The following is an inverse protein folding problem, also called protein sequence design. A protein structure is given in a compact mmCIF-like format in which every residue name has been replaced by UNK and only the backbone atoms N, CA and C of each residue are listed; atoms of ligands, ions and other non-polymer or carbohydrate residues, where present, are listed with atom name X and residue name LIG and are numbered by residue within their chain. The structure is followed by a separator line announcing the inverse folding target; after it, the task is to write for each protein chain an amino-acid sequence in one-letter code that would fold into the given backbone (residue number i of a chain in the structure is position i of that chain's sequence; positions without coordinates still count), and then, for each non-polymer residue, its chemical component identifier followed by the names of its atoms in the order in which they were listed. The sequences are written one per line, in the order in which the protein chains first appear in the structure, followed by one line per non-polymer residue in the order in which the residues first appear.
data_IF_995969336720
#
_entry.id   IF_995969336720
#
_cell.length_a   1.000
_cell.length_b   1.000
_cell.length_c   1.000
_cell.angle_alpha   90.00
_cell.angle_beta   90.00
_cell.angle_gamma   90.00
#
_symmetry.space_group_name_H-M   'P 1'
#
loop_
_entity.id
_entity.type
_entity.pdbx_description
1 polymer ?
#
# COMPACT_ATOMS: atom_id res chain seq x y z
N UNK A 1 -18.28 -7.14 -11.25
CA UNK A 1 -17.60 -7.29 -10.17
C UNK A 1 -18.38 -6.38 -9.16
N UNK A 2 -18.52 -6.61 -7.95
CA UNK A 2 -19.64 -5.72 -6.98
C UNK A 2 -19.53 -4.19 -7.23
N UNK A 3 -20.37 -3.18 -6.88
CA UNK A 3 -20.31 -2.10 -7.10
C UNK A 3 -18.86 -1.51 -6.14
N UNK A 4 -19.29 -2.05 -5.10
CA UNK A 4 -18.15 -1.50 -3.59
C UNK A 4 -16.62 -2.05 -4.19
N UNK A 5 -16.58 -2.53 -4.99
CA UNK A 5 -15.13 -3.07 -5.46
C UNK A 5 -14.51 -2.62 -7.28
N UNK A 6 -15.81 -1.95 -7.41
CA UNK A 6 -15.19 -1.27 -8.84
C UNK A 6 -13.74 -0.63 -8.72
N UNK A 7 -13.83 0.39 -7.67
CA UNK A 7 -12.62 1.30 -7.93
C UNK A 7 -11.42 0.83 -6.96
N UNK A 8 -11.43 -0.78 -7.07
CA UNK A 8 -10.07 -1.41 -6.86
C UNK A 8 -9.69 -2.39 -7.59
N UNK A 9 -10.39 -2.37 -9.02
CA UNK A 9 -10.10 -3.23 -10.83
C UNK A 9 -8.85 -2.50 -11.03
N UNK A 10 -7.61 -3.47 -10.86
CA UNK A 10 -6.67 -3.17 -11.91
C UNK A 10 -7.26 -2.76 -13.35
N UNK A 11 -7.85 -4.25 -14.00
CA UNK A 11 -8.20 -3.69 -15.48
C UNK A 11 -8.56 -2.55 -15.71
N UNK A 12 -9.87 -2.33 -15.06
CA UNK A 12 -10.33 -1.13 -15.08
C UNK A 12 -9.08 0.74 -15.07
N UNK A 13 -8.87 0.41 -13.85
CA UNK A 13 -7.57 1.49 -13.88
C UNK A 13 -6.66 1.50 -14.81
N UNK A 14 -5.83 0.27 -15.09
CA UNK A 14 -5.28 0.28 -15.99
C UNK A 14 -5.72 0.56 -17.39
N UNK A 15 -7.15 0.40 -18.15
CA UNK A 15 -7.39 0.56 -19.16
C UNK A 15 -7.67 2.36 -19.47
N UNK A 16 -8.13 2.81 -18.42
CA UNK A 16 -8.64 4.33 -17.92
C UNK A 16 -7.32 4.87 -18.31
N UNK A 17 -5.94 4.72 -17.53
CA UNK A 17 -4.85 4.86 -17.78
C UNK A 17 -4.16 4.75 -19.74
N UNK A 18 -4.44 3.87 -19.37
CA UNK A 18 -4.37 3.86 -21.51
C UNK A 18 -4.46 4.63 -21.95
N UNK A 19 -5.89 4.38 -21.74
CA UNK A 19 -6.85 6.20 -22.58
C UNK A 19 -5.96 6.90 -22.60
N UNK A 20 -6.30 7.63 -21.13
CA UNK A 20 -5.97 9.00 -21.19
C UNK A 20 -4.33 9.03 -21.22
N UNK A 21 -3.28 7.93 -20.64
CA UNK A 21 -1.86 8.39 -21.35
C UNK A 21 -1.46 8.30 -22.86
N UNK A 22 -2.50 7.41 -23.65
CA UNK A 22 -1.70 7.48 -24.97
C UNK A 22 -0.77 6.58 -25.13
N UNK A 23 -0.23 6.10 -24.22
CA UNK A 23 1.40 5.29 -24.51
C UNK A 23 0.91 4.07 -25.26
N UNK A 24 1.56 3.65 -26.45
CA UNK A 24 1.78 2.72 -27.29
C UNK A 24 2.72 1.51 -26.43
N UNK A 25 3.77 2.04 -26.02
CA UNK A 25 5.23 1.52 -25.98
C UNK A 25 5.86 2.16 -24.55
N UNK A 26 7.12 1.25 -24.05
CA UNK A 26 8.09 1.91 -23.33
C UNK A 26 7.32 1.89 -21.94
N UNK A 27 7.69 2.43 -20.91
CA UNK A 27 7.39 2.54 -19.59
C UNK A 27 5.75 2.79 -19.47
N UNK A 28 5.44 1.82 -18.83
CA UNK A 28 3.84 2.02 -18.50
C UNK A 28 3.42 3.27 -17.58
N UNK A 29 4.30 3.87 -16.67
CA UNK A 29 4.43 4.82 -15.77
C UNK A 29 5.34 5.19 -16.06
N UNK A 30 5.38 6.75 -17.11
CA UNK A 30 6.50 7.31 -17.52
C UNK A 30 6.26 8.68 -16.40
N UNK A 31 7.64 9.44 -16.27
CA UNK A 31 7.73 10.63 -15.31
C UNK A 31 6.84 11.63 -15.47
N UNK A 32 6.07 11.92 -14.44
CA UNK A 32 4.86 13.31 -14.58
C UNK A 32 5.47 14.32 -14.36
N UNK A 33 5.54 15.28 -15.30
CA UNK A 33 5.78 16.41 -14.95
C UNK A 33 4.84 17.86 -14.62
N UNK A 34 5.40 19.17 -14.31
CA UNK A 34 4.34 19.86 -13.88
C UNK A 34 3.31 20.49 -14.73
N UNK A 35 2.13 20.49 -14.44
CA UNK A 35 1.03 20.30 -14.50
C UNK A 35 0.57 18.95 -15.22
N UNK A 36 0.44 17.48 -14.28
CA UNK A 36 0.41 16.48 -14.52
C UNK A 36 0.49 16.53 -16.03
N UNK A 37 1.71 16.40 -16.51
CA UNK A 37 1.70 15.90 -17.88
C UNK A 37 2.80 15.06 -18.05
N UNK A 38 2.75 13.87 -18.94
CA UNK A 38 3.80 12.86 -19.21
C UNK A 38 4.89 13.20 -19.75
N UNK A 39 6.32 12.56 -19.29
CA UNK A 39 7.95 13.19 -19.78
C UNK A 39 7.37 12.57 -21.29
N UNK A 40 7.90 13.16 -22.68
CA UNK A 40 7.82 12.84 -23.69
C UNK A 40 8.63 11.79 -23.76
N UNK A 41 9.63 11.64 -22.84
CA UNK A 41 11.26 10.74 -22.73
C UNK A 41 10.40 9.71 -22.27
N UNK A 42 10.97 8.38 -22.70
CA UNK A 42 10.90 6.82 -22.15
C UNK A 42 11.98 6.93 -20.76
N UNK A 43 11.45 7.48 -20.03
CA UNK A 43 11.77 7.37 -18.54
C UNK A 43 10.65 7.00 -17.77
N UNK A 44 11.10 6.17 -16.59
CA UNK A 44 10.39 5.63 -15.73
C UNK A 44 10.04 6.46 -14.80
N UNK A 45 9.05 6.68 -14.31
CA UNK A 45 8.40 6.85 -13.10
C UNK A 45 9.57 6.61 -11.43
N UNK A 46 9.74 7.20 -10.60
CA UNK A 46 11.18 7.18 -9.76
C UNK A 46 9.82 6.86 -8.28
N UNK A 47 10.58 5.96 -7.80
CA UNK A 47 9.88 5.55 -6.08
C UNK A 47 9.35 6.76 -5.50
N UNK A 48 10.73 7.91 -5.50
CA UNK A 48 10.29 9.13 -4.98
C UNK A 48 9.08 9.97 -5.75
N UNK A 49 8.96 10.01 -7.13
CA UNK A 49 7.79 10.82 -7.37
C UNK A 49 6.77 10.06 -7.03
N UNK A 50 6.26 8.47 -7.18
CA UNK A 50 5.40 8.03 -6.25
C UNK A 50 4.89 8.76 -5.39
N UNK A 51 5.84 8.03 -4.38
CA UNK A 51 5.85 8.39 -3.44
C UNK A 51 5.00 9.91 -2.88
N UNK A 52 5.87 10.45 -3.48
CA UNK A 52 5.40 12.54 -3.39
C UNK A 52 3.97 12.83 -3.83
N UNK A 53 3.53 12.30 -4.99
CA UNK A 53 2.03 12.27 -5.37
C UNK A 53 1.29 11.33 -4.70
N UNK A 54 1.33 10.34 -4.25
CA UNK A 54 0.52 9.77 -3.34
C UNK A 54 0.45 10.23 -1.74
N UNK A 55 1.68 10.58 -1.56
CA UNK A 55 1.30 11.52 -0.15
C UNK A 55 0.14 12.87 -0.16
N UNK A 56 0.47 13.39 -1.28
CA UNK A 56 -0.68 14.29 -2.14
C UNK A 56 -2.08 14.12 -2.38
N UNK A 57 -2.40 13.04 -2.49
CA UNK A 57 -3.39 12.44 -3.11
C UNK A 57 -4.49 11.81 -1.45
N UNK A 58 -3.52 11.39 -0.38
CA UNK A 58 -3.88 11.47 0.56
C UNK A 58 -4.22 12.65 1.59
N UNK A 59 -3.25 13.54 1.32
CA UNK A 59 -3.66 15.28 1.50
C UNK A 59 -4.98 15.78 1.32
N UNK A 60 -5.25 15.70 -0.04
CA UNK A 60 -6.03 16.02 -0.74
C UNK A 60 -7.72 15.19 -0.50
N UNK A 61 -7.49 14.24 0.44
CA UNK A 61 -8.92 13.15 1.16
C UNK A 61 -8.91 13.50 2.84
N UNK A 62 -7.74 14.55 2.89
CA UNK A 62 -7.83 14.40 4.63
C UNK A 62 -7.16 13.31 5.38
N UNK A 63 -6.42 12.74 4.57
CA UNK A 63 -6.12 11.71 5.20
C UNK A 63 -4.33 11.87 5.95
N UNK A 64 -3.98 11.99 7.02
CA UNK A 64 -2.38 11.86 7.29
C UNK A 64 -1.46 10.86 6.28
N UNK A 65 -0.73 11.23 5.79
CA UNK A 65 0.16 10.28 4.86
C UNK A 65 1.51 9.60 5.96
N UNK A 66 1.71 10.56 6.69
CA UNK A 66 3.14 10.44 8.18
C UNK A 66 2.89 8.36 7.69
N UNK A 67 1.91 7.71 8.59
CA UNK A 67 2.36 6.43 8.46
C UNK A 67 1.85 5.56 6.80
N UNK A 68 2.25 6.10 5.89
CA UNK A 68 2.05 5.65 4.81
C UNK A 68 3.53 5.78 3.63
N UNK A 69 3.93 4.67 2.93
CA UNK A 69 5.14 4.71 2.46
C UNK A 69 5.15 3.44 1.11
N UNK A 70 6.27 3.13 0.74
CA UNK A 70 6.08 2.46 -0.28
C UNK A 70 5.79 0.61 -0.46
N UNK A 71 5.61 0.35 1.29
CA UNK A 71 5.12 -0.82 1.41
C UNK A 71 3.70 -0.80 2.02
N UNK A 72 2.82 0.35 2.01
CA UNK A 72 1.74 0.65 2.60
C UNK A 72 1.01 -0.57 1.54
N UNK A 73 0.63 -0.35 0.40
CA UNK A 73 -0.41 -1.06 -0.50
C UNK A 73 -0.05 -2.74 -0.28
N UNK A 74 1.31 -2.94 -0.13
CA UNK A 74 2.16 -4.20 0.33
C UNK A 74 1.15 -4.93 1.95
N UNK A 75 1.05 -3.83 2.67
CA UNK A 75 0.89 -4.17 4.03
C UNK A 75 -0.28 -4.16 4.36
N UNK A 76 -1.36 -3.14 3.35
CA UNK A 76 -2.85 -3.34 3.46
C UNK A 76 -3.57 -4.45 2.30
N UNK A 77 -3.25 -4.64 1.57
CA UNK A 77 -3.50 -5.72 0.42
C UNK A 77 -3.53 -6.88 1.52
N UNK A 78 -2.34 -7.30 2.18
CA UNK A 78 -2.01 -8.31 2.59
C UNK A 78 -3.18 -8.46 4.27
N UNK A 79 -3.29 -7.72 4.52
CA UNK A 79 -4.62 -7.46 5.65
C UNK A 79 -5.87 -7.65 5.29
N UNK A 80 -5.97 -7.26 3.96
CA UNK A 80 -7.30 -6.96 3.34
C UNK A 80 -7.74 -8.47 3.15
N UNK A 81 -6.90 -8.95 2.47
CA UNK A 81 -6.81 -10.52 1.51
C UNK A 81 -7.18 -11.61 2.93
N UNK A 82 -6.30 -10.94 3.96
CA UNK A 82 -6.66 -11.94 5.12
C UNK A 82 -7.81 -12.13 6.22
N UNK A 83 -8.34 -10.48 6.28
CA UNK A 83 -9.33 -10.11 7.04
C UNK A 83 -10.47 -10.30 6.49
N UNK A 84 -10.80 -9.12 5.45
CA UNK A 84 -12.04 -9.15 4.55
C UNK A 84 -12.26 -10.36 3.21
N UNK A 85 -11.32 -11.06 3.22
CA UNK A 85 -11.15 -11.80 2.06
C UNK A 85 -11.37 -13.24 2.40
N UNK A 86 -10.78 -13.67 3.84
CA UNK A 86 -10.46 -15.01 4.40
C UNK A 86 -9.61 -15.33 3.63
N UNK A 87 -8.46 -15.42 2.60
CA UNK A 87 -7.88 -15.90 2.07
C UNK A 87 -6.67 -16.90 2.89
N UNK A 88 -6.62 -18.77 2.32
CA UNK A 88 -5.99 -19.07 2.94
C UNK A 88 -4.49 -18.55 3.04
N UNK A 89 -3.37 -18.49 3.56
CA UNK A 89 -2.17 -17.65 4.30
C UNK A 89 -1.51 -18.05 3.06
N UNK A 90 -1.60 -19.44 2.23
CA UNK A 90 -0.63 -20.13 1.20
C UNK A 90 -0.72 -19.33 -0.32
N UNK A 91 -2.26 -19.02 -0.04
CA UNK A 91 -2.62 -18.11 -1.26
C UNK A 91 -2.53 -16.45 -1.22
N UNK A 92 -2.09 -15.98 0.14
CA UNK A 92 -1.91 -14.73 0.25
C UNK A 92 -0.07 -14.30 0.02
N UNK A 93 0.53 -15.64 0.13
CA UNK A 93 2.13 -15.75 0.18
C UNK A 93 1.85 -15.84 -1.21
N UNK A 94 1.18 -16.48 -1.84
CA UNK A 94 1.56 -16.65 -3.71
C UNK A 94 1.22 -15.20 -4.51
N UNK A 95 0.33 -14.69 -4.10
CA UNK A 95 0.15 -13.31 -4.13
C UNK A 95 0.95 -12.30 -3.96
N UNK A 96 1.80 -12.55 -2.89
CA UNK A 96 2.62 -11.65 -2.69
C UNK A 96 3.91 -11.92 -3.00
N UNK A 97 3.66 -12.96 -3.31
CA UNK A 97 5.65 -13.84 -4.02
C UNK A 97 6.26 -13.81 -2.52
N UNK A 98 5.65 -14.01 -1.13
CA UNK A 98 6.50 -14.81 0.06
C UNK A 98 6.44 -16.42 -0.35
N UNK A 99 7.46 -17.03 0.66
CA UNK A 99 7.83 -18.19 0.52
C UNK A 99 6.29 -18.97 1.16
N UNK A 100 5.77 -19.80 0.28
CA UNK A 100 4.91 -20.93 1.52
C UNK A 100 5.40 -22.17 2.22
N UNK A 101 6.55 -22.04 2.17
CA UNK A 101 7.51 -22.49 3.33
C UNK A 101 7.16 -21.83 4.49
N UNK A 102 6.95 -22.10 5.48
CA UNK A 102 6.41 -20.94 6.61
C UNK A 102 7.79 -21.49 7.80
N UNK A 103 8.52 -21.46 7.44
CA UNK A 103 10.14 -21.60 7.67
C UNK A 103 10.44 -19.98 7.96
N UNK A 104 10.36 -19.51 6.80
CA UNK A 104 10.53 -17.20 6.62
C UNK A 104 9.16 -17.07 7.25
N UNK A 105 8.95 -16.46 8.34
CA UNK A 105 7.66 -15.51 8.89
C UNK A 105 7.76 -14.19 7.92
N UNK A 106 8.39 -14.16 6.73
CA UNK A 106 8.07 -12.90 6.29
C UNK A 106 6.90 -12.07 5.96
N UNK A 107 5.92 -12.91 5.64
CA UNK A 107 4.59 -12.47 5.99
C UNK A 107 3.59 -12.16 6.77
N UNK A 108 4.16 -12.56 7.78
CA UNK A 108 4.07 -12.31 9.31
C UNK A 108 4.30 -10.62 9.74
N UNK A 109 5.61 -9.89 9.06
CA UNK A 109 5.76 -8.89 9.16
C UNK A 109 4.65 -8.30 8.09
N UNK A 110 3.77 -8.02 7.46
CA UNK A 110 3.04 -7.38 6.76
C UNK A 110 2.21 -7.92 7.17
N UNK A 111 1.32 -9.07 7.49
CA UNK A 111 0.10 -9.32 8.45
C UNK A 111 0.05 -8.22 10.25
N UNK A 112 1.07 -8.09 10.81
CA UNK A 112 1.41 -8.08 11.88
C UNK A 112 1.32 -6.24 11.88
N UNK A 113 0.46 -5.48 11.89
CA UNK A 113 0.77 -3.80 12.01
C UNK A 113 1.92 -3.75 13.00
N UNK A 114 2.81 -2.40 13.18
CA UNK A 114 3.86 -2.22 13.72
C UNK A 114 3.66 -1.20 15.45
N UNK A 115 1.85 -1.34 14.87
CA UNK A 115 1.03 -0.98 16.15
C UNK A 115 0.99 -2.07 17.02
N UNK A 116 1.09 -3.37 17.05
CA UNK A 116 0.96 -4.63 17.23
C UNK A 116 1.87 -5.12 18.27
N UNK A 117 1.78 -4.41 19.74
CA UNK A 117 2.68 -4.76 20.68
C UNK A 117 2.48 -5.62 21.18
N UNK A 118 3.50 -6.69 21.55
CA UNK A 118 2.50 -8.05 23.01
C UNK A 118 1.91 -7.45 24.00
N UNK A 119 1.67 -6.49 24.02
CA UNK A 119 1.22 -5.83 25.36
C UNK A 119 -0.39 -5.40 25.34
N UNK A 120 -0.76 -5.28 23.62
CA UNK A 120 -2.23 -5.02 23.16
C UNK A 120 -3.09 -6.04 23.36
N UNK A 121 -4.28 -6.06 23.50
CA UNK A 121 -5.59 -6.56 23.98
C UNK A 121 -5.43 -7.70 22.67
N UNK A 122 -5.35 -8.84 22.56
CA UNK A 122 -5.74 -9.78 21.59
C UNK A 122 -6.58 -9.12 20.65
N UNK A 123 -8.27 -8.55 21.16
CA UNK A 123 -9.08 -8.25 20.59
C UNK A 123 -8.70 -6.92 19.51
N UNK A 124 -7.49 -6.19 19.74
CA UNK A 124 -7.24 -5.08 19.17
C UNK A 124 -6.14 -5.14 17.69
N UNK A 125 -5.63 -7.08 17.58
CA UNK A 125 -5.10 -7.38 16.59
C UNK A 125 -5.72 -7.34 15.48
N UNK A 126 -5.27 -6.43 14.33
CA UNK A 126 -6.10 -6.20 13.31
C UNK A 126 -7.30 -5.34 13.33
N UNK A 127 -7.14 -4.46 14.64
CA UNK A 127 -8.27 -3.45 14.46
C UNK A 127 -7.76 -2.24 13.21
N UNK A 128 -8.59 -2.56 12.06
CA UNK A 128 -7.93 -1.60 11.41
C UNK A 128 -8.64 0.16 11.73
N UNK A 129 -10.05 0.22 12.57
CA UNK A 129 -10.52 1.68 13.25
C UNK A 129 -9.60 2.14 14.07
N UNK A 130 -8.31 1.36 14.89
CA UNK A 130 -6.99 1.91 15.43
C UNK A 130 -6.44 2.93 15.68
N UNK A 131 -6.50 4.23 15.80
CA UNK A 131 -5.44 5.47 15.56
C UNK A 131 -4.34 4.86 15.75
N UNK A 132 -3.70 4.94 14.20
CA UNK A 132 -2.21 4.93 14.01
C UNK A 132 -1.33 5.80 15.43
N UNK A 133 -0.38 5.01 15.61
CA UNK A 133 0.55 5.28 16.93
C UNK A 133 1.12 6.47 16.11
N UNK A 134 1.47 7.90 16.36
CA UNK A 134 1.97 8.53 15.76
C UNK A 134 3.27 9.33 16.60
N UNK A 135 3.65 9.24 17.58
CA UNK A 135 4.77 8.73 18.49
C UNK A 135 4.93 7.53 18.97
N UNK A 136 6.05 7.04 19.14
CA UNK A 136 6.84 5.81 19.55
C UNK A 136 6.77 6.21 21.51
N UNK A 137 5.91 4.89 21.76
CA UNK A 137 5.40 4.92 23.44
C UNK A 137 7.18 4.76 24.42
N UNK A 138 7.87 4.31 23.31
CA UNK A 138 9.62 4.99 24.27
C UNK A 138 10.31 5.74 24.06
N UNK A 139 10.38 6.33 22.75
CA UNK A 139 11.04 7.08 22.12
C UNK A 139 10.53 8.72 21.94
N UNK A 140 9.18 9.03 22.91
CA UNK A 140 8.20 10.04 22.15
C UNK A 140 8.56 10.50 20.84
N UNK A 141 8.49 10.30 19.66
CA UNK A 141 9.44 10.72 18.33
C UNK A 141 8.42 9.70 17.23
N UNK A 142 8.47 10.29 16.31
CA UNK A 142 8.16 9.58 14.89
C UNK A 142 9.91 8.80 14.55
N UNK A 143 10.00 7.57 15.48
CA UNK A 143 10.98 6.64 15.25
C UNK A 143 10.92 5.54 14.98
N UNK A 144 11.46 4.83 14.39
CA UNK A 144 11.43 3.37 13.31
C UNK A 144 10.96 2.83 14.85
N UNK A 145 10.29 3.07 16.06
CA UNK A 145 9.62 2.19 17.01
C UNK A 145 8.24 3.06 17.44
N UNK A 146 7.81 3.99 16.35
CA UNK A 146 6.40 4.93 16.47
C UNK A 146 5.60 4.12 15.59
#
# INVERSE_FOLDING_TARGET
MPEEYQHICVVRAFSDWMLVSGLTEGYLFRKIRINDRLAEENEPMTSEQFLEMFRNNLLDIGVDFVPYGTHSFRRGGCQWLSVERRWPLRQICEWGGWSQEFTHLTIVKYLISWNDNPHIDRDDFFNMHRAPTTVCPTCNRSCHCA
#
